data_IF_199797156481
#
_entry.id   IF_199797156481
#
_cell.length_a   1.000
_cell.length_b   1.000
_cell.length_c   1.000
_cell.angle_alpha   90.00
_cell.angle_beta   90.00
_cell.angle_gamma   90.00
#
_symmetry.space_group_name_H-M   'P 1'
#
loop_
_entity.id
_entity.type
_entity.pdbx_description
1 polymer ?
#
# COMPACT_ATOMS: atom_id res chain seq x y z
N UNK A 1 -28.18 1.95 19.24
CA UNK A 1 -27.90 2.37 18.16
C UNK A 1 -26.63 2.38 17.52
N UNK A 2 -26.49 1.13 16.73
CA UNK A 2 -24.82 0.63 16.31
C UNK A 2 -24.04 2.05 15.80
N UNK A 3 -23.26 2.37 16.20
CA UNK A 3 -22.70 3.17 16.02
C UNK A 3 -21.82 2.89 14.34
N UNK A 4 -22.93 4.09 13.40
CA UNK A 4 -21.69 4.18 12.16
C UNK A 4 -20.42 4.02 11.53
N UNK A 5 -19.58 2.88 11.63
CA UNK A 5 -18.22 3.03 12.37
C UNK A 5 -18.21 3.78 10.34
N UNK A 6 -17.48 4.50 10.54
CA UNK A 6 -16.90 5.41 9.22
C UNK A 6 -15.84 4.80 8.40
N UNK A 7 -14.73 4.20 9.49
CA UNK A 7 -13.26 4.13 8.56
C UNK A 7 -12.55 2.49 9.55
N UNK A 8 -12.93 1.32 9.01
CA UNK A 8 -12.27 0.02 9.95
C UNK A 8 -10.30 0.10 8.97
N UNK A 9 -9.92 0.62 9.91
CA UNK A 9 -8.61 0.89 10.06
C UNK A 9 -7.14 -0.54 10.35
N UNK A 10 -7.21 -1.41 8.98
CA UNK A 10 -6.40 -2.71 9.33
C UNK A 10 -4.95 -2.27 9.26
N UNK A 11 -4.34 -2.83 10.53
CA UNK A 11 -2.55 -2.86 11.23
C UNK A 11 -2.37 -4.08 11.13
N UNK A 12 -1.69 -4.56 10.34
CA UNK A 12 -0.70 -5.87 10.63
C UNK A 12 0.57 -5.83 11.48
N UNK A 13 0.45 -6.92 12.29
CA UNK A 13 1.18 -6.54 13.96
C UNK A 13 2.54 -7.99 13.29
N UNK A 14 3.53 -7.96 13.06
CA UNK A 14 4.97 -8.86 13.49
C UNK A 14 5.93 -8.98 13.67
N UNK A 15 6.54 -9.25 15.22
CA UNK A 15 7.85 -8.52 15.87
C UNK A 15 8.03 -7.29 15.36
N UNK A 16 6.94 -6.55 15.86
CA UNK A 16 7.14 -5.14 15.51
C UNK A 16 7.12 -4.01 16.75
N UNK A 17 7.65 -4.99 18.18
CA UNK A 17 6.95 -4.19 19.59
C UNK A 17 7.29 -3.22 19.18
N UNK A 18 8.76 -2.57 18.91
CA UNK A 18 9.95 -1.35 19.06
C UNK A 18 9.17 -0.13 18.63
N UNK A 19 8.04 0.01 17.57
CA UNK A 19 7.59 0.56 17.04
C UNK A 19 5.89 0.81 17.29
N UNK A 20 5.49 -0.10 17.81
CA UNK A 20 3.75 -0.64 17.97
C UNK A 20 3.26 0.55 18.12
N UNK A 21 3.57 0.92 19.33
CA UNK A 21 3.07 2.13 20.30
C UNK A 21 3.24 3.21 19.84
N UNK A 22 3.57 3.95 18.77
CA UNK A 22 3.41 5.02 17.97
C UNK A 22 2.27 5.06 17.02
N UNK A 23 2.50 3.92 16.27
CA UNK A 23 1.66 3.66 15.42
C UNK A 23 -0.25 3.73 16.02
N UNK A 24 -0.41 2.76 17.14
CA UNK A 24 -1.61 3.00 17.71
C UNK A 24 -1.79 3.78 18.29
N UNK A 25 -0.73 4.95 19.42
CA UNK A 25 -0.67 6.17 19.63
C UNK A 25 -1.56 7.09 18.43
N UNK A 26 -1.32 7.28 17.30
CA UNK A 26 -1.48 7.84 16.21
C UNK A 26 -3.10 7.90 15.54
N UNK A 27 -3.38 6.37 16.03
CA UNK A 27 -5.10 5.84 15.75
C UNK A 27 -5.58 5.79 16.35
N UNK A 28 -5.28 5.76 18.05
CA UNK A 28 -5.83 6.35 19.21
C UNK A 28 -6.72 7.77 19.21
N UNK A 29 -5.64 8.67 18.71
CA UNK A 29 -5.60 9.97 19.12
C UNK A 29 -6.13 10.71 17.45
N UNK A 30 -6.60 9.73 16.75
CA UNK A 30 -7.60 10.47 15.61
C UNK A 30 -8.64 11.32 15.71
N UNK A 31 -8.85 12.51 15.12
CA UNK A 31 -9.92 13.60 15.44
C UNK A 31 -11.12 12.70 15.37
N UNK A 32 -11.05 11.82 14.05
CA UNK A 32 -12.20 10.97 13.70
C UNK A 32 -12.25 9.50 14.49
N UNK A 33 -13.75 10.05 15.21
CA UNK A 33 -14.28 8.83 17.08
C UNK A 33 -14.81 7.82 16.20
N UNK A 34 -15.31 7.50 15.04
CA UNK A 34 -16.26 6.49 14.34
C UNK A 34 -15.20 5.73 13.86
N UNK A 35 -14.22 5.43 14.24
CA UNK A 35 -13.02 4.35 13.52
C UNK A 35 -13.14 2.66 14.17
N UNK A 36 -13.10 1.85 13.87
CA UNK A 36 -12.40 0.48 14.18
C UNK A 36 -11.19 0.55 13.77
N UNK A 37 -9.98 0.32 14.69
CA UNK A 37 -8.80 -0.54 14.71
C UNK A 37 -8.58 -1.74 14.92
N UNK A 38 -8.24 -2.36 13.52
CA UNK A 38 -8.01 -3.95 13.77
C UNK A 38 -6.76 -4.43 13.19
N UNK A 39 -6.37 -4.50 14.66
CA UNK A 39 -5.08 -4.84 14.55
C UNK A 39 -4.32 -6.70 14.44
N UNK A 40 -4.07 -7.14 13.33
CA UNK A 40 -4.05 -8.68 13.23
C UNK A 40 -2.27 -8.79 13.06
N UNK A 41 -2.31 -9.59 14.86
CA UNK A 41 -1.27 -10.12 15.39
C UNK A 41 -1.06 -11.52 14.49
N UNK A 42 0.49 -11.44 13.53
CA UNK A 42 0.55 -12.85 12.56
C UNK A 42 1.77 -13.36 13.21
N UNK A 43 1.20 -13.97 14.22
CA UNK A 43 2.37 -14.69 15.14
C UNK A 43 3.52 -14.24 16.03
N UNK A 44 3.40 -12.67 16.54
CA UNK A 44 4.70 -12.35 16.98
C UNK A 44 4.66 -13.12 17.87
N UNK A 45 6.55 -12.87 18.32
CA UNK A 45 7.18 -13.75 19.02
C UNK A 45 7.88 -12.64 20.32
N UNK A 46 7.71 -11.37 20.26
CA UNK A 46 8.54 -10.32 20.59
C UNK A 46 7.01 -9.99 21.24
N UNK A 47 7.03 -9.23 22.52
CA UNK A 47 6.16 -7.90 23.19
C UNK A 47 5.12 -7.34 22.80
N UNK A 48 4.88 -7.53 20.56
CA UNK A 48 3.63 -7.30 20.61
C UNK A 48 2.61 -7.45 20.47
N UNK A 49 2.08 -8.46 21.09
CA UNK A 49 0.76 -9.19 21.69
C UNK A 49 0.34 -8.51 23.24
N UNK A 50 1.20 -8.19 23.89
CA UNK A 50 1.40 -7.46 25.33
C UNK A 50 0.96 -6.02 24.83
N UNK A 51 1.56 -5.45 24.10
CA UNK A 51 1.38 -4.11 23.72
C UNK A 51 -0.01 -3.88 23.17
N UNK A 52 -0.54 -5.13 21.87
CA UNK A 52 -1.85 -5.12 21.91
C UNK A 52 -3.14 -5.03 22.56
N UNK A 53 -2.56 -5.82 23.60
CA UNK A 53 -3.47 -6.36 24.76
C UNK A 53 -3.71 -5.18 25.65
N UNK A 54 -2.71 -4.32 25.94
CA UNK A 54 -2.78 -2.85 26.59
C UNK A 54 -3.50 -2.76 26.14
N UNK A 55 -3.17 -2.07 24.49
CA UNK A 55 -4.14 -0.69 24.19
C UNK A 55 -5.54 -1.01 24.25
N UNK A 56 -5.87 -2.31 23.73
CA UNK A 56 -7.16 -2.91 23.40
C UNK A 56 -8.37 -2.78 24.84
N UNK A 57 -7.19 -2.71 25.91
CA UNK A 57 -8.34 -2.49 27.13
C UNK A 57 -8.05 -1.02 28.07
N UNK A 58 -7.68 -0.14 26.97
CA UNK A 58 -7.86 1.35 27.26
C UNK A 58 -8.76 1.86 25.71
N UNK A 59 -8.84 1.34 24.78
CA UNK A 59 -9.34 1.94 23.87
C UNK A 59 -10.42 0.61 23.04
N UNK A 60 -11.50 0.84 23.03
CA UNK A 60 -13.11 -0.10 23.20
C UNK A 60 -13.29 -0.39 21.01
N UNK A 61 -12.20 0.51 20.43
CA UNK A 61 -12.45 0.51 19.01
C UNK A 61 -11.34 -0.33 18.54
N UNK A 62 -10.50 -0.74 19.74
CA UNK A 62 -9.26 -1.46 19.11
C UNK A 62 -9.75 -2.77 19.56
N UNK A 63 -9.49 -3.84 17.87
CA UNK A 63 -9.91 -5.47 17.74
C UNK A 63 -8.89 -6.21 17.91
N UNK A 64 -8.31 -7.09 18.45
CA UNK A 64 -7.34 -7.87 18.43
C UNK A 64 -7.50 -8.98 17.94
N UNK A 65 -7.09 -9.48 16.44
CA UNK A 65 -7.24 -11.28 16.05
C UNK A 65 -5.54 -11.43 16.05
N UNK A 66 -5.93 -12.74 16.03
CA UNK A 66 -4.24 -13.45 16.37
C UNK A 66 -4.52 -14.72 15.11
N UNK A 67 -3.34 -14.56 14.73
CA UNK A 67 -3.15 -15.88 13.52
C UNK A 67 -1.64 -16.47 13.33
N UNK A 68 -1.61 -17.37 13.15
CA UNK A 68 -0.39 -18.35 13.12
C UNK A 68 -0.08 -17.77 11.89
N UNK A 69 1.96 -17.15 11.64
CA UNK A 69 2.57 -16.63 11.04
C UNK A 69 2.22 -16.92 9.48
N UNK A 70 1.76 -16.27 8.60
CA UNK A 70 1.23 -16.53 7.45
C UNK A 70 1.68 -14.98 6.55
N UNK A 71 2.00 -14.14 7.07
CA UNK A 71 2.58 -13.14 6.09
C UNK A 71 1.80 -11.85 6.07
N UNK A 72 2.31 -11.07 5.67
CA UNK A 72 1.64 -9.68 5.49
C UNK A 72 0.31 -9.66 4.75
N UNK A 73 0.04 -10.17 3.47
CA UNK A 73 -1.25 -10.03 2.76
C UNK A 73 -1.76 -11.08 3.18
N UNK A 74 -1.46 -12.19 4.22
CA UNK A 74 -2.40 -13.06 4.59
C UNK A 74 -3.27 -12.11 6.09
N UNK A 75 -2.24 -11.24 6.69
CA UNK A 75 -2.89 -10.70 8.21
C UNK A 75 -3.75 -9.97 7.27
N UNK A 76 -3.80 -8.87 6.12
CA UNK A 76 -4.17 -8.21 5.75
C UNK A 76 -5.74 -8.50 5.27
N UNK A 77 -5.59 -9.15 4.22
CA UNK A 77 -6.88 -10.13 4.39
C UNK A 77 -7.35 -10.94 5.26
N UNK A 78 -7.05 -10.94 6.47
CA UNK A 78 -7.66 -11.58 7.53
C UNK A 78 -8.51 -10.51 8.07
N UNK A 79 -7.68 -9.32 8.47
CA UNK A 79 -8.45 -8.08 8.65
C UNK A 79 -9.41 -7.58 7.76
N UNK A 80 -9.37 -7.78 6.28
CA UNK A 80 -10.42 -7.40 5.44
C UNK A 80 -12.00 -8.05 5.85
N UNK A 81 -11.69 -9.53 6.28
CA UNK A 81 -12.98 -10.08 6.86
C UNK A 81 -14.05 -9.82 7.81
N UNK A 82 -13.39 -9.27 8.30
CA UNK A 82 -14.16 -8.65 9.66
C UNK A 82 -14.42 -6.80 10.05
N UNK A 83 -14.18 -6.47 8.39
CA UNK A 83 -14.53 -4.67 8.71
C UNK A 83 -15.56 -4.45 8.94
N UNK A 84 -16.30 -3.93 9.53
CA UNK A 84 -17.38 -3.19 9.95
C UNK A 84 -17.77 -1.65 9.23
N UNK A 85 -16.50 -1.06 9.03
CA UNK A 85 -16.74 0.25 7.98
C UNK A 85 -16.64 0.21 7.08
N UNK A 86 -17.56 2.17 6.59
CA UNK A 86 -18.21 2.40 5.26
C UNK A 86 -16.46 2.36 4.39
N UNK A 87 -15.31 2.86 4.44
CA UNK A 87 -14.27 2.58 4.23
C UNK A 87 -12.82 1.45 5.02
N UNK A 88 -11.98 1.00 4.28
CA UNK A 88 -10.91 0.28 4.48
C UNK A 88 -10.07 1.38 4.43
N UNK A 89 -9.31 1.61 5.83
CA UNK A 89 -8.21 1.63 5.44
C UNK A 89 -6.51 0.72 6.08
N UNK A 90 -5.40 0.80 5.44
CA UNK A 90 -4.08 0.29 6.13
C UNK A 90 -2.80 1.25 6.48
N UNK A 91 -2.58 0.41 7.82
CA UNK A 91 -1.12 1.29 8.36
C UNK A 91 -0.36 -0.04 8.80
N UNK A 92 1.06 0.29 8.27
CA UNK A 92 2.06 -0.72 8.73
C UNK A 92 2.64 -0.67 9.41
N UNK A 93 2.63 -1.37 10.95
CA UNK A 93 2.60 -1.47 12.23
C UNK A 93 4.00 -0.68 12.99
N UNK A 94 5.03 0.08 12.16
CA UNK A 94 6.22 0.48 11.91
C UNK A 94 5.75 2.18 11.71
N UNK A 95 4.89 2.53 11.03
CA UNK A 95 4.42 4.20 10.48
C UNK A 95 3.66 4.47 11.47
N UNK A 96 2.84 5.55 11.04
CA UNK A 96 2.18 6.28 12.21
C UNK A 96 1.36 7.60 10.94
N UNK A 97 0.46 8.08 11.25
CA UNK A 97 -0.53 8.65 10.77
C UNK A 97 -0.76 10.08 11.11
N UNK A 98 -1.15 10.91 10.64
CA UNK A 98 -1.57 12.77 11.16
C UNK A 98 -2.49 12.66 11.68
N UNK A 99 -2.68 13.13 12.82
CA UNK A 99 -4.30 13.30 13.46
C UNK A 99 -5.58 13.45 12.86
N UNK A 100 -5.81 13.88 11.97
CA UNK A 100 -6.97 14.15 10.81
C UNK A 100 -6.95 13.53 9.61
N UNK A 101 -5.92 12.31 9.51
CA UNK A 101 -5.76 11.72 8.23
C UNK A 101 -7.19 10.92 7.85
N UNK A 102 -7.60 10.08 9.11
CA UNK A 102 -8.78 9.75 8.55
C UNK A 102 -10.16 10.22 8.63
N UNK A 103 -10.09 11.39 9.02
CA UNK A 103 -11.33 12.61 8.81
C UNK A 103 -11.31 13.44 7.46
N UNK A 104 -10.05 13.47 7.16
CA UNK A 104 -9.85 14.38 5.59
C UNK A 104 -10.16 13.68 4.79
N UNK A 105 -9.79 12.24 4.94
CA UNK A 105 -9.68 11.14 3.52
C UNK A 105 -11.45 10.98 3.80
N UNK A 106 -11.86 10.41 4.91
CA UNK A 106 -13.55 10.20 4.67
C UNK A 106 -14.25 11.24 4.17
N UNK A 107 -13.85 12.32 4.69
CA UNK A 107 -15.21 13.20 4.47
C UNK A 107 -14.72 14.03 2.98
N UNK A 108 -14.02 13.83 2.53
CA UNK A 108 -13.32 14.32 1.15
C UNK A 108 -14.03 13.02 0.20
N UNK A 109 -14.03 11.31 0.56
CA UNK A 109 -14.63 10.67 -0.05
C UNK A 109 -16.05 10.68 -0.70
N UNK A 110 -16.45 11.00 0.69
CA UNK A 110 -18.26 11.29 0.68
C UNK A 110 -18.62 11.61 0.44
N UNK A 111 -17.69 13.41 0.44
CA UNK A 111 -18.35 14.64 -0.21
C UNK A 111 -18.78 14.60 -1.62
N UNK A 112 -17.54 14.10 -2.38
CA UNK A 112 -17.14 13.65 -3.90
C UNK A 112 -17.88 12.43 -4.16
N UNK A 113 -18.59 11.64 -3.39
CA UNK A 113 -18.65 9.95 -3.55
C UNK A 113 -17.88 9.26 -4.47
N UNK A 114 -16.65 9.04 -3.73
CA UNK A 114 -15.57 8.56 -4.53
C UNK A 114 -15.40 7.17 -4.09
N UNK A 115 -14.68 5.92 -4.67
CA UNK A 115 -14.18 4.62 -4.11
C UNK A 115 -13.14 4.94 -3.58
N UNK A 116 -12.34 6.01 -3.82
CA UNK A 116 -10.97 5.98 -3.28
C UNK A 116 -10.73 7.19 -3.07
N UNK A 117 -10.14 7.50 -1.66
CA UNK A 117 -9.42 9.09 -1.57
C UNK A 117 -7.66 8.56 -1.04
N UNK A 118 -7.23 9.51 -1.67
CA UNK A 118 -5.39 9.30 -1.36
C UNK A 118 -5.12 10.66 -0.79
N UNK A 119 -4.36 10.50 0.23
CA UNK A 119 -3.11 11.61 0.72
C UNK A 119 -1.63 11.56 0.25
N UNK A 120 -1.33 12.59 0.63
CA UNK A 120 0.36 12.61 0.23
C UNK A 120 1.07 11.72 1.49
N UNK A 121 2.09 11.24 1.45
CA UNK A 121 3.24 10.80 2.47
C UNK A 121 3.97 11.39 2.79
N UNK A 122 4.88 11.26 3.76
CA UNK A 122 6.12 11.90 4.13
C UNK A 122 7.09 10.49 4.03
N UNK A 123 8.44 10.47 3.77
CA UNK A 123 9.21 9.65 4.20
C UNK A 123 10.14 9.78 4.94
N UNK A 124 9.94 9.12 6.14
CA UNK A 124 10.73 9.36 7.28
C UNK A 124 12.34 9.12 7.63
N UNK A 125 13.23 9.55 6.70
CA UNK A 125 14.72 9.19 6.75
C UNK A 125 15.33 9.71 8.49
N UNK A 126 16.32 9.32 8.78
CA UNK A 126 16.60 9.94 10.56
C UNK A 126 17.30 11.25 9.86
N UNK A 127 18.05 11.42 8.85
CA UNK A 127 18.60 13.06 8.45
C UNK A 127 17.39 13.92 7.76
N UNK A 128 16.18 13.62 6.98
CA UNK A 128 15.63 14.07 6.13
C UNK A 128 13.91 13.58 5.94
N UNK A 129 13.43 14.60 5.61
CA UNK A 129 12.11 14.27 5.34
C UNK A 129 11.36 14.75 3.95
N UNK A 130 11.09 13.64 3.17
CA UNK A 130 10.46 13.86 2.03
C UNK A 130 8.65 13.68 2.11
N UNK A 131 8.27 14.70 0.90
CA UNK A 131 7.26 14.60 0.53
C UNK A 131 7.40 13.74 -0.60
N UNK A 132 5.84 12.90 -1.24
CA UNK A 132 6.63 12.08 -2.30
C UNK A 132 5.48 12.16 -3.45
N UNK A 133 4.11 12.66 -2.74
CA UNK A 133 2.97 12.53 -4.44
C UNK A 133 3.02 14.21 -4.54
N UNK A 134 3.23 14.93 -3.47
CA UNK A 134 2.97 16.37 -3.84
C UNK A 134 1.33 16.82 -3.99
N UNK A 135 0.65 16.09 -3.62
CA UNK A 135 -0.90 16.83 -3.76
C UNK A 135 -1.25 18.27 -3.12
N UNK A 136 -1.77 19.34 -3.93
CA UNK A 136 -2.06 20.33 -3.77
C UNK A 136 -3.38 20.93 -3.73
N UNK A 137 -4.52 19.98 -3.92
CA UNK A 137 -5.43 20.29 -4.56
C UNK A 137 -6.37 19.10 -3.89
N UNK A 138 -7.87 18.98 -3.35
CA UNK A 138 -8.70 18.29 -3.70
C UNK A 138 -9.26 18.22 -5.21
N UNK A 139 -9.11 17.03 -5.70
CA UNK A 139 -9.62 16.84 -6.97
C UNK A 139 -9.90 15.49 -7.23
N UNK A 140 -11.18 15.42 -7.87
CA UNK A 140 -11.55 13.61 -8.48
C UNK A 140 -11.42 13.62 -9.56
N UNK A 141 -10.41 12.16 -9.83
CA UNK A 141 -10.31 11.52 -10.71
C UNK A 141 -10.57 10.24 -11.50
N UNK A 142 -11.35 10.39 -12.65
CA UNK A 142 -12.12 9.27 -13.12
C UNK A 142 -11.53 8.36 -13.68
N UNK A 143 -10.54 8.77 -14.63
CA UNK A 143 -10.29 8.18 -16.23
C UNK A 143 -8.88 7.42 -15.16
N UNK A 144 -8.40 5.84 -14.94
CA UNK A 144 -7.82 5.33 -14.66
C UNK A 144 -6.49 5.50 -14.86
N UNK A 145 -5.60 6.31 -15.74
CA UNK A 145 -4.55 6.74 -16.33
C UNK A 145 -4.27 7.84 -15.19
N UNK A 146 -5.23 8.85 -15.39
CA UNK A 146 -5.43 9.86 -14.48
C UNK A 146 -4.80 9.50 -12.80
N UNK A 147 -5.64 8.63 -12.55
CA UNK A 147 -5.34 7.76 -10.95
C UNK A 147 -4.34 7.25 -11.06
N UNK A 148 -3.71 6.00 -12.14
CA UNK A 148 -2.21 5.66 -11.97
C UNK A 148 -1.09 6.83 -11.92
N UNK A 149 -1.22 8.28 -12.71
CA UNK A 149 -0.55 9.54 -12.89
C UNK A 149 -0.42 9.92 -11.42
N UNK A 150 -1.59 10.30 -10.33
CA UNK A 150 -1.59 11.53 -10.02
C UNK A 150 -0.89 9.91 -8.11
N UNK A 151 -1.56 9.04 -8.37
CA UNK A 151 -0.85 8.13 -7.30
C UNK A 151 0.80 7.36 -7.62
N UNK A 152 1.16 7.92 -8.85
CA UNK A 152 2.37 7.22 -8.87
C UNK A 152 3.13 5.82 -8.35
N UNK A 153 1.64 5.17 -9.17
CA UNK A 153 1.27 3.45 -8.94
C UNK A 153 2.39 2.96 -9.55
N UNK A 154 3.41 3.00 -10.15
CA UNK A 154 4.72 2.41 -10.80
C UNK A 154 6.04 2.52 -9.86
N UNK A 155 5.71 3.88 -8.85
CA UNK A 155 6.92 3.84 -8.23
C UNK A 155 6.74 3.93 -6.47
N UNK A 156 5.83 4.02 -6.41
CA UNK A 156 5.06 4.45 -4.97
C UNK A 156 3.82 3.10 -4.76
N UNK A 157 3.52 2.57 -5.14
CA UNK A 157 2.51 1.40 -5.49
C UNK A 157 1.77 1.00 -4.13
N UNK A 158 1.46 2.21 -3.23
CA UNK A 158 1.65 1.77 -1.53
C UNK A 158 -0.10 1.81 -1.48
N UNK A 159 -0.91 1.14 -0.44
CA UNK A 159 -2.16 1.06 -0.29
C UNK A 159 -2.17 1.69 0.96
N UNK A 160 -1.58 2.26 1.84
CA UNK A 160 -1.87 2.58 2.80
C UNK A 160 -2.34 4.10 3.33
N UNK A 161 -1.47 5.16 2.65
CA UNK A 161 -1.68 6.62 1.55
C UNK A 161 -3.21 6.61 1.05
N UNK A 162 -4.22 5.91 1.22
CA UNK A 162 -5.47 5.85 1.28
C UNK A 162 -6.47 5.17 1.88
N UNK A 163 -7.73 5.35 1.76
CA UNK A 163 -8.74 4.47 2.11
C UNK A 163 -10.07 4.03 0.60
N UNK A 164 -10.38 3.10 1.12
CA UNK A 164 -11.13 2.31 0.05
C UNK A 164 -12.74 2.05 0.63
N UNK A 165 -13.85 2.68 -0.09
CA UNK A 165 -14.96 2.21 -0.14
C UNK A 165 -15.34 0.61 -0.18
N UNK A 166 -15.54 -0.16 1.16
CA UNK A 166 -15.41 -1.37 1.79
C UNK A 166 -16.77 -1.82 0.53
N UNK A 167 -17.90 -1.64 0.40
CA UNK A 167 -18.60 -2.21 -0.93
C UNK A 167 -17.89 -2.33 -1.87
N UNK A 168 -17.10 -1.41 -2.39
CA UNK A 168 -16.43 -1.14 -4.42
C UNK A 168 -15.10 -2.85 -3.53
N UNK A 169 -14.36 -2.54 -2.62
CA UNK A 169 -13.65 -3.55 -2.64
C UNK A 169 -14.58 -5.17 -2.81
N UNK A 170 -15.06 -5.09 -2.26
CA UNK A 170 -15.95 -6.57 -1.71
C UNK A 170 -16.72 -6.74 -3.56
N UNK A 171 -17.22 -5.59 -3.81
CA UNK A 171 -17.64 -5.81 -5.46
C UNK A 171 -16.82 -6.51 -6.53
N UNK A 172 -15.47 -6.42 -6.17
CA UNK A 172 -14.10 -6.82 -6.99
C UNK A 172 -13.45 -7.84 -6.75
N UNK A 173 -14.23 -8.61 -5.61
CA UNK A 173 -13.56 -9.46 -4.90
C UNK A 173 -12.07 -9.67 -4.61
N UNK A 174 -11.15 -8.09 -4.50
CA UNK A 174 -10.26 -7.88 -4.31
C UNK A 174 -8.88 -8.18 -2.96
N UNK A 175 -8.28 -8.67 -2.93
CA UNK A 175 -7.47 -9.70 -2.04
C UNK A 175 -6.17 -9.30 -2.18
N UNK A 176 -5.51 -9.34 -1.33
CA UNK A 176 -3.78 -9.15 -1.73
C UNK A 176 -3.27 -10.76 -1.61
N UNK A 177 -2.51 -10.51 -2.26
CA UNK A 177 -1.96 -11.94 -2.83
C UNK A 177 -0.63 -12.91 -2.13
N UNK A 178 -0.88 -13.66 -1.01
CA UNK A 178 -0.29 -14.76 0.08
C UNK A 178 0.74 -15.10 -0.58
N UNK A 179 2.13 -14.60 0.35
CA UNK A 179 3.44 -15.65 -0.12
C UNK A 179 4.41 -14.78 -0.93
N UNK A 180 3.68 -13.42 -1.84
CA UNK A 180 4.25 -12.45 -2.61
C UNK A 180 4.57 -11.42 -1.33
N UNK A 181 5.79 -10.62 -1.89
CA UNK A 181 6.66 -9.49 -1.73
C UNK A 181 6.05 -8.59 -2.64
N UNK A 182 6.03 -7.36 -2.76
CA UNK A 182 5.39 -6.17 -3.39
C UNK A 182 3.54 -6.48 -3.61
N UNK A 183 2.57 -7.08 -2.97
CA UNK A 183 1.35 -7.46 -3.10
C UNK A 183 0.59 -5.93 -2.76
N UNK A 184 1.15 -4.80 -2.55
CA UNK A 184 0.23 -3.80 -2.17
C UNK A 184 0.18 -3.16 -3.78
N UNK A 185 1.48 -3.38 -4.96
CA UNK A 185 1.39 -3.25 -6.07
C UNK A 185 0.37 -3.01 -7.22
N UNK A 186 -0.15 -5.02 -6.90
CA UNK A 186 -1.14 -5.41 -7.41
C UNK A 186 -1.76 -5.22 -7.54
N UNK A 187 -2.23 -5.01 -5.88
CA UNK A 187 -3.41 -4.67 -5.12
C UNK A 187 -4.24 -2.61 -5.80
N UNK A 188 -3.04 -2.18 -5.49
CA UNK A 188 -3.17 -1.02 -5.65
C UNK A 188 -3.46 -0.35 -7.18
N UNK A 189 -2.76 -1.52 -8.23
CA UNK A 189 -3.40 -1.01 -9.78
C UNK A 189 -4.64 -1.45 -9.98
N UNK A 190 -5.20 -2.93 -9.49
CA UNK A 190 -6.07 -3.38 -10.26
C UNK A 190 -7.55 -2.60 -8.80
N UNK A 191 -7.16 -1.88 -7.76
CA UNK A 191 -8.23 -1.18 -6.77
C UNK A 191 -8.58 0.51 -7.98
N UNK A 192 -7.38 1.01 -8.21
CA UNK A 192 -7.25 2.37 -9.31
C UNK A 192 -7.62 2.11 -10.74
N UNK A 193 -7.96 0.74 -10.37
CA UNK A 193 -8.85 0.58 -12.57
C UNK A 193 -10.16 0.44 -12.55
N UNK A 194 -10.50 -0.71 -11.13
CA UNK A 194 -11.84 -0.81 -10.83
C UNK A 194 -12.49 0.32 -10.17
N UNK A 195 -11.93 1.50 -9.51
CA UNK A 195 -12.73 2.19 -9.17
C UNK A 195 -13.10 3.01 -9.84
N UNK A 196 -14.52 3.42 -9.72
CA UNK A 196 -15.25 4.75 -10.47
C UNK A 196 -14.53 6.05 -10.60
N UNK A 197 -14.60 6.51 -8.97
CA UNK A 197 -13.63 7.63 -8.52
C UNK A 197 -12.67 7.50 -7.88
N UNK A 198 -11.57 8.56 -7.93
CA UNK A 198 -10.58 8.97 -7.04
C UNK A 198 -11.05 10.00 -6.36
N UNK A 199 -10.45 10.56 -5.08
CA UNK A 199 -10.23 12.24 -4.67
C UNK A 199 -8.69 12.16 -4.01
N UNK A 200 -8.19 13.09 -4.50
CA UNK A 200 -6.72 13.76 -3.78
C UNK A 200 -6.85 14.44 -2.92
N UNK A 201 -6.48 14.14 -1.54
CA UNK A 201 -6.80 14.80 -0.62
C UNK A 201 -5.23 15.41 0.17
N UNK A 202 -5.64 16.84 -0.08
CA UNK A 202 -3.54 17.69 0.87
C UNK A 202 -3.79 17.59 2.35
N UNK A 203 -2.97 18.16 2.09
CA UNK A 203 -2.29 18.55 4.39
C UNK A 203 -3.18 17.63 5.05
N UNK A 204 -2.43 16.02 4.92
CA UNK A 204 -2.59 15.23 5.49
C UNK A 204 -2.19 14.25 5.07
N UNK A 205 -0.73 13.36 6.02
CA UNK A 205 -0.45 12.58 5.54
C UNK A 205 0.03 11.44 6.30
N UNK A 206 0.75 10.19 5.94
CA UNK A 206 0.86 8.95 5.84
C UNK A 206 2.62 9.26 6.38
N UNK A 207 3.27 9.18 7.32
CA UNK A 207 4.66 9.06 7.79
C UNK A 207 5.17 7.37 7.50
N UNK A 208 5.55 7.09 6.49
CA UNK A 208 6.50 6.19 6.16
C UNK A 208 7.72 6.33 7.37
N UNK A 209 8.16 5.35 7.75
CA UNK A 209 9.23 5.57 8.92
C UNK A 209 10.68 4.28 8.08
N UNK A 210 11.44 4.60 7.55
CA UNK A 210 12.42 4.07 7.40
C UNK A 210 13.24 3.27 7.78
N UNK A 211 13.29 2.21 9.08
CA UNK A 211 13.96 1.32 9.80
C UNK A 211 14.94 1.03 9.19
N UNK A 212 16.35 0.10 9.97
CA UNK A 212 17.31 -0.45 9.35
C UNK A 212 16.68 -1.84 9.07
N UNK A 213 15.85 -2.08 10.07
CA UNK A 213 15.44 -4.02 9.43
C UNK A 213 13.75 -3.81 8.40
N UNK A 214 13.71 -2.70 7.75
CA UNK A 214 12.69 -2.76 6.87
C UNK A 214 13.00 -3.76 5.84
N UNK A 215 11.71 -4.67 5.42
CA UNK A 215 11.98 -5.43 4.29
C UNK A 215 12.69 -4.86 3.45
N UNK A 216 12.10 -3.85 2.98
CA UNK A 216 12.68 -3.15 1.60
C UNK A 216 14.33 -2.80 1.37
N UNK A 217 14.70 -2.39 2.49
CA UNK A 217 16.28 -2.30 2.30
C UNK A 217 17.10 -3.81 2.89
N UNK A 218 16.35 -5.25 3.02
CA UNK A 218 17.09 -5.77 3.30
C UNK A 218 16.85 -6.96 1.97
N UNK A 219 16.12 -6.33 0.31
CA UNK A 219 16.08 -6.73 -0.46
C UNK A 219 16.94 -7.09 -1.92
N UNK A 220 18.23 -7.51 -0.89
CA UNK A 220 19.39 -8.44 -1.20
C UNK A 220 19.17 -9.70 -1.45
N UNK A 221 18.05 -10.43 -1.43
CA UNK A 221 17.64 -11.79 -1.29
C UNK A 221 16.96 -11.88 -2.35
N UNK A 222 17.58 -12.86 -3.48
CA UNK A 222 17.08 -13.73 -4.89
C UNK A 222 15.34 -13.66 -4.77
N UNK A 223 15.24 -13.77 -3.69
CA UNK A 223 13.34 -14.19 -4.16
C UNK A 223 12.41 -12.79 -3.99
N UNK A 224 12.66 -11.79 -2.94
CA UNK A 224 12.59 -10.49 -3.27
C UNK A 224 12.51 -9.85 -4.62
N UNK A 225 13.92 -10.11 -4.72
CA UNK A 225 14.07 -9.61 -6.30
C UNK A 225 13.16 -10.21 -7.52
N UNK A 226 13.32 -11.68 -7.61
CA UNK A 226 12.38 -12.42 -8.40
C UNK A 226 10.24 -12.25 -8.19
N UNK A 227 10.09 -11.78 -7.07
CA UNK A 227 8.88 -11.08 -6.83
C UNK A 227 8.65 -9.67 -7.14
N UNK A 228 9.87 -8.62 -7.18
CA UNK A 228 9.73 -7.87 -7.38
C UNK A 228 9.48 -7.70 -9.10
N UNK A 229 9.70 -8.31 -9.89
CA UNK A 229 9.91 -8.45 -11.23
C UNK A 229 8.92 -9.19 -11.40
N UNK A 230 7.94 -10.17 -10.84
CA UNK A 230 7.09 -10.87 -11.35
C UNK A 230 6.07 -10.26 -11.30
N UNK A 231 5.55 -9.35 -9.97
CA UNK A 231 4.59 -8.21 -9.61
C UNK A 231 4.60 -7.14 -10.65
N UNK A 232 5.28 -6.67 -10.86
CA UNK A 232 6.00 -5.59 -11.91
C UNK A 232 5.67 -5.90 -13.09
N UNK A 233 5.54 -6.98 -13.75
CA UNK A 233 5.20 -7.83 -15.04
C UNK A 233 3.47 -8.45 -15.31
N UNK A 234 2.85 -8.61 -13.67
CA UNK A 234 1.90 -8.79 -13.79
C UNK A 234 1.16 -7.57 -13.88
N UNK A 235 1.69 -6.44 -13.19
CA UNK A 235 0.99 -4.96 -13.29
C UNK A 235 1.03 -4.57 -14.50
N UNK A 236 1.85 -5.11 -15.37
CA UNK A 236 2.16 -4.50 -16.68
C UNK A 236 1.24 -5.48 -17.56
N UNK A 237 1.02 -6.77 -17.39
CA UNK A 237 -0.07 -7.21 -18.35
C UNK A 237 -1.43 -6.82 -18.11
N UNK A 238 -1.69 -6.47 -16.69
CA UNK A 238 -2.92 -5.96 -16.59
C UNK A 238 -3.35 -4.94 -16.92
N UNK A 239 -2.34 -3.71 -17.16
CA UNK A 239 -2.41 -2.69 -17.79
C UNK A 239 -2.66 -2.99 -18.95
N UNK A 240 -1.85 -3.62 -20.26
CA UNK A 240 -1.89 -3.98 -21.64
C UNK A 240 -3.37 -4.77 -21.92
N UNK A 241 -3.92 -5.39 -20.70
CA UNK A 241 -5.55 -6.39 -21.54
C UNK A 241 -6.36 -5.39 -21.26
N UNK A 242 -6.13 -4.32 -20.37
CA UNK A 242 -7.18 -3.26 -20.01
C UNK A 242 -7.00 -1.81 -20.89
N UNK A 243 -6.18 -2.00 -22.07
CA UNK A 243 -5.91 -1.12 -22.97
C UNK A 243 -5.57 0.69 -22.12
N UNK A 244 -4.78 0.09 -20.48
CA UNK A 244 -4.61 1.71 -20.21
C UNK A 244 -3.25 2.43 -20.99
N UNK A 245 -4.15 3.50 -21.36
CA UNK A 245 -3.07 4.69 -22.06
C UNK A 245 -1.76 5.14 -20.76
N UNK A 246 -0.86 4.13 -20.40
CA UNK A 246 0.07 5.50 -19.39
C UNK A 246 0.99 5.57 -20.15
N UNK A 247 1.52 6.81 -19.72
CA UNK A 247 2.58 7.49 -20.78
C UNK A 247 3.99 6.95 -20.17
N UNK A 248 4.77 6.67 -21.37
CA UNK A 248 5.66 6.23 -21.45
C UNK A 248 6.98 6.54 -19.89
N UNK A 249 6.96 7.90 -19.76
CA UNK A 249 7.89 8.51 -19.17
C UNK A 249 7.49 8.54 -17.68
N UNK A 250 6.62 7.77 -17.23
CA UNK A 250 6.15 6.92 -16.12
C UNK A 250 6.57 5.53 -15.74
N UNK A 251 6.98 4.77 -16.65
CA UNK A 251 7.70 3.68 -16.67
C UNK A 251 9.23 3.85 -17.24
N UNK A 252 9.80 4.50 -16.14
CA UNK A 252 11.14 4.71 -16.39
C UNK A 252 11.53 2.73 -16.36
N UNK A 253 11.77 2.65 -17.47
CA UNK A 253 12.30 1.34 -17.74
C UNK A 253 13.64 0.76 -16.59
N UNK A 254 13.61 0.50 -15.23
CA UNK A 254 15.16 0.29 -14.40
C UNK A 254 15.06 -1.06 -15.46
N UNK A 255 16.40 -0.77 -15.70
CA UNK A 255 17.34 -1.90 -16.81
C UNK A 255 17.61 -2.37 -15.53
N UNK A 256 16.91 -3.75 -15.48
CA UNK A 256 16.90 -4.62 -14.38
C UNK A 256 18.29 -5.46 -14.79
N UNK A 257 19.57 -5.08 -14.28
CA UNK A 257 20.94 -5.86 -14.51
C UNK A 257 21.07 -6.82 -13.92
N UNK A 258 21.55 -8.13 -14.38
CA UNK A 258 21.87 -9.41 -13.55
C UNK A 258 23.37 -9.51 -14.16
N UNK A 259 24.32 -9.08 -13.46
CA UNK A 259 25.50 -9.65 -13.45
C UNK A 259 26.29 -10.74 -12.69
N UNK A 260 27.27 -11.40 -13.04
CA UNK A 260 27.83 -12.81 -12.82
C UNK A 260 29.34 -12.37 -12.72
N UNK A 261 30.13 -12.58 -11.63
CA UNK A 261 31.83 -12.10 -11.99
C UNK A 261 31.53 -10.49 -11.99
N UNK A 262 30.57 -9.43 -11.86
CA UNK A 262 30.93 -8.45 -11.78
C UNK A 262 30.62 -7.85 -13.06
N UNK A 263 29.92 -8.55 -14.17
CA UNK A 263 29.99 -7.90 -15.88
C UNK A 263 28.42 -8.47 -16.26
N UNK A 264 27.70 -7.39 -16.78
CA UNK A 264 26.44 -7.37 -16.93
C UNK A 264 26.46 -8.60 -17.94
N UNK A 265 25.68 -9.74 -17.56
CA UNK A 265 25.30 -10.74 -18.32
C UNK A 265 23.95 -10.50 -19.37
N UNK A 266 23.06 -9.75 -18.89
CA UNK A 266 21.77 -9.45 -19.77
C UNK A 266 20.94 -8.39 -18.35
N UNK A 267 20.10 -7.08 -19.44
CA UNK A 267 19.56 -6.76 -19.00
C UNK A 267 18.05 -6.65 -19.82
N UNK A 268 17.30 -6.43 -18.89
CA UNK A 268 15.84 -6.03 -18.85
C UNK A 268 15.42 -4.99 -19.42
N UNK A 269 14.11 -4.79 -20.43
CA UNK A 269 14.14 -3.50 -20.36
C UNK A 269 12.43 -3.56 -20.65
N UNK A 270 11.90 -3.13 -19.47
CA UNK A 270 9.94 -3.09 -19.87
C UNK A 270 9.80 -2.22 -20.34
N UNK A 271 8.94 -2.05 -20.66
CA UNK A 271 7.97 -0.88 -21.45
C UNK A 271 6.55 -1.33 -21.55
N UNK A 272 5.38 -0.24 -21.33
CA UNK A 272 4.18 -0.62 -21.35
C UNK A 272 3.62 -1.31 -22.89
N UNK A 273 4.66 -0.64 -23.93
CA UNK A 273 4.07 -1.49 -25.39
C UNK A 273 5.32 -2.80 -25.24
N UNK A 274 6.06 -3.00 -24.66
CA UNK A 274 7.04 -3.91 -25.39
C UNK A 274 8.28 -4.22 -24.13
N UNK A 275 8.61 -5.71 -24.13
CA UNK A 275 9.29 -6.44 -23.21
C UNK A 275 10.97 -6.79 -24.20
N UNK A 276 12.08 -5.65 -23.78
CA UNK A 276 13.42 -5.89 -24.63
C UNK A 276 14.14 -6.68 -23.85
N UNK A 277 14.68 -7.78 -23.64
CA UNK A 277 16.45 -8.27 -23.39
C UNK A 277 17.24 -7.96 -23.96
N UNK A 278 18.15 -7.34 -22.96
CA UNK A 278 19.71 -7.66 -23.47
C UNK A 278 20.47 -8.00 -23.45
N UNK A 279 20.95 -9.18 -24.30
CA UNK A 279 22.41 -9.91 -24.04
C UNK A 279 23.56 -9.35 -24.02
N UNK A 280 24.74 -9.25 -23.38
CA UNK A 280 25.90 -8.37 -23.47
C UNK A 280 25.66 -7.15 -24.46
N UNK A 281 24.83 -6.76 -23.88
CA UNK A 281 24.74 -5.29 -24.42
C UNK A 281 24.21 -4.96 -26.06
N UNK A 282 23.73 -5.80 -26.40
CA UNK A 282 22.96 -6.47 -27.62
C UNK A 282 21.78 -6.44 -28.08
N UNK A 283 20.75 -5.62 -28.50
CA UNK A 283 19.16 -5.93 -28.21
C UNK A 283 19.10 -7.32 -28.68
N UNK A 284 18.35 -7.94 -27.66
CA UNK A 284 18.14 -9.32 -28.56
C UNK A 284 15.89 -8.89 -28.26
N UNK A 285 15.29 -8.60 -29.58
CA UNK A 285 14.02 -8.67 -29.63
C UNK A 285 12.85 -10.02 -29.60
N UNK A 286 12.32 -10.13 -28.21
CA UNK A 286 11.57 -10.66 -27.94
C UNK A 286 10.34 -9.86 -27.66
N UNK A 287 9.35 -10.51 -28.32
CA UNK A 287 7.80 -10.13 -28.91
C UNK A 287 7.12 -11.23 -27.83
N UNK A 288 6.79 -10.99 -27.01
CA UNK A 288 6.00 -11.50 -26.29
C UNK A 288 4.41 -11.18 -26.07
#
# INVERSE_FOLDING_TARGET
MSENIKVSVIVPVYNVSKYLSRCLDSLVNQTEKNIEIICVNDGSTDNSAEILEEYAKKDSRIVVLTQENAGLSAARNTGMEVVRGEYIGFVDSDDWVDLDFYEKLYDAAKRNDCDIAVADFIRQHPKNKKIRLHLTEEKVYEKAEDKYLICRTFREGCVWNKIYRTEFLKSIDLKFVVGMYYEDRDFTARSLFYSKKLVTVPNTYYDYFVNEKSIVKHCKNKIQGEHYVLVRQQVLQFIRENNINVPDGLYKAEKSKFKLFGKTIFSIKESTKSNYIFLFGKICIFKY
#
